data_IF_042083524297
#
_entry.id   IF_042083524297
#
_cell.length_a   1.000
_cell.length_b   1.000
_cell.length_c   1.000
_cell.angle_alpha   90.00
_cell.angle_beta   90.00
_cell.angle_gamma   90.00
#
_symmetry.space_group_name_H-M   'P 1'
#
loop_
_entity.id
_entity.type
_entity.pdbx_description
1 polymer ?
#
# COMPACT_ATOMS: atom_id res chain seq x y z
N UNK A 1 57.72 -61.99 -17.17
CA UNK A 1 58.06 -63.08 -16.93
C UNK A 1 57.59 -63.93 -15.50
N UNK A 2 57.51 -65.12 -15.68
CA UNK A 2 56.78 -66.42 -14.92
C UNK A 2 55.48 -65.96 -14.36
N UNK A 3 54.60 -66.93 -13.89
CA UNK A 3 55.01 -68.12 -14.00
C UNK A 3 53.26 -68.55 -13.20
N UNK A 4 51.75 -68.85 -13.58
CA UNK A 4 51.82 -70.17 -13.70
C UNK A 4 52.50 -71.01 -12.72
N UNK A 5 51.41 -72.07 -12.20
CA UNK A 5 51.11 -73.19 -11.79
C UNK A 5 51.82 -72.79 -9.98
N UNK A 6 50.71 -74.12 -8.76
CA UNK A 6 50.55 -75.59 -9.08
C UNK A 6 49.81 -75.29 -7.64
N UNK A 7 48.66 -76.56 -7.80
CA UNK A 7 48.20 -77.14 -6.97
C UNK A 7 49.04 -78.11 -6.23
N UNK A 8 48.35 -78.48 -5.14
CA UNK A 8 47.27 -79.26 -4.50
C UNK A 8 47.40 -79.43 -3.06
N UNK A 9 46.30 -79.91 -2.66
CA UNK A 9 46.52 -80.93 -1.18
C UNK A 9 45.92 -81.00 -0.10
N UNK A 10 44.71 -81.05 0.09
CA UNK A 10 44.48 -81.93 1.88
C UNK A 10 44.60 -81.31 3.50
N UNK A 11 43.47 -81.16 3.74
CA UNK A 11 43.40 -81.99 4.97
C UNK A 11 41.96 -81.17 5.48
N UNK A 12 40.95 -81.52 5.69
CA UNK A 12 40.19 -82.39 6.78
C UNK A 12 39.69 -81.50 8.09
N UNK A 13 38.44 -81.73 8.19
CA UNK A 13 37.52 -81.56 9.55
C UNK A 13 37.42 -80.41 9.99
N UNK A 14 36.61 -80.30 11.20
CA UNK A 14 35.37 -80.43 11.74
C UNK A 14 34.15 -79.60 12.14
N UNK A 15 32.93 -80.36 12.08
CA UNK A 15 31.48 -80.49 12.42
C UNK A 15 31.22 -78.66 13.10
N UNK A 16 30.76 -77.74 12.91
CA UNK A 16 29.71 -77.05 14.00
C UNK A 16 28.05 -77.32 13.30
N UNK A 17 27.23 -77.82 13.76
CA UNK A 17 25.95 -77.74 13.46
C UNK A 17 25.42 -76.62 13.54
N UNK A 18 24.35 -76.44 13.21
CA UNK A 18 22.81 -76.03 13.50
C UNK A 18 22.07 -75.95 12.06
N UNK A 19 20.44 -76.33 12.44
CA UNK A 19 19.48 -77.10 11.48
C UNK A 19 19.04 -76.19 10.54
N UNK A 20 18.85 -76.48 8.82
CA UNK A 20 18.29 -75.53 7.83
C UNK A 20 16.91 -76.45 7.87
N UNK A 21 15.72 -75.70 8.14
CA UNK A 21 14.70 -76.31 7.86
C UNK A 21 13.86 -74.63 7.27
N UNK A 22 13.13 -74.86 5.94
CA UNK A 22 12.50 -75.27 5.40
C UNK A 22 12.28 -75.05 3.63
N UNK A 23 12.63 -75.91 3.05
CA UNK A 23 12.07 -76.24 1.73
C UNK A 23 10.82 -75.10 1.21
N UNK A 24 10.95 -74.51 -0.19
CA UNK A 24 10.15 -74.54 -1.63
C UNK A 24 8.89 -74.69 -1.24
N UNK A 25 7.53 -73.69 -2.29
CA UNK A 25 7.91 -73.78 -3.46
C UNK A 25 7.28 -72.29 -4.16
N UNK A 26 8.10 -71.62 -4.52
CA UNK A 26 8.20 -71.78 -6.46
C UNK A 26 7.04 -71.81 -7.40
N UNK A 27 6.76 -70.05 -7.29
CA UNK A 27 6.42 -69.65 -9.22
C UNK A 27 5.44 -70.29 -9.65
N UNK A 28 3.95 -69.62 -9.33
CA UNK A 28 2.75 -69.95 -10.25
C UNK A 28 1.81 -68.69 -9.78
N UNK A 29 2.55 -67.76 -9.36
CA UNK A 29 1.42 -66.37 -8.80
C UNK A 29 1.97 -65.05 -9.14
N UNK A 30 2.24 -64.94 -10.33
CA UNK A 30 2.76 -63.49 -10.89
C UNK A 30 2.45 -63.29 -11.82
N UNK A 31 0.58 -62.95 -12.16
CA UNK A 31 0.08 -62.73 -13.59
C UNK A 31 -1.68 -61.91 -12.93
N UNK A 32 -1.32 -60.79 -12.46
CA UNK A 32 -2.34 -59.96 -12.28
C UNK A 32 -2.09 -58.85 -11.66
N UNK A 33 -2.53 -57.32 -12.19
CA UNK A 33 -2.83 -56.68 -11.42
C UNK A 33 -1.59 -55.17 -11.82
N UNK A 34 -1.95 -54.61 -13.18
CA UNK A 34 -1.52 -53.92 -13.63
C UNK A 34 -2.50 -52.97 -13.56
N UNK A 35 -2.49 -51.58 -12.57
CA UNK A 35 -3.38 -50.47 -12.11
C UNK A 35 -2.62 -49.66 -11.34
N UNK A 36 -1.51 -48.49 -12.73
CA UNK A 36 -0.91 -47.13 -12.26
C UNK A 36 -2.26 -46.38 -12.15
N UNK A 37 -2.11 -45.68 -10.81
CA UNK A 37 -3.26 -45.02 -10.44
C UNK A 37 -2.53 -43.43 -11.09
N UNK A 38 -2.54 -42.97 -12.02
CA UNK A 38 -2.74 -41.79 -12.79
C UNK A 38 -3.63 -40.15 -11.92
N UNK A 39 -2.95 -40.37 -10.84
CA UNK A 39 -3.14 -39.27 -10.39
C UNK A 39 -3.94 -37.96 -11.54
N UNK A 40 -5.35 -37.48 -11.81
CA UNK A 40 -5.00 -36.41 -12.48
C UNK A 40 -4.80 -35.32 -11.66
N UNK A 41 -4.04 -34.71 -12.76
CA UNK A 41 -3.18 -33.44 -12.86
C UNK A 41 -4.49 -32.53 -12.62
N UNK A 42 -4.50 -31.59 -11.61
CA UNK A 42 -5.96 -30.66 -12.04
C UNK A 42 -5.44 -29.31 -12.56
N UNK A 43 -5.33 -29.40 -13.60
CA UNK A 43 -5.04 -28.07 -14.17
C UNK A 43 -5.72 -26.80 -13.60
N UNK A 44 -4.84 -25.78 -12.84
CA UNK A 44 -5.57 -25.05 -12.57
C UNK A 44 -6.09 -23.89 -13.65
N UNK A 45 -7.63 -23.80 -13.59
CA UNK A 45 -8.41 -23.18 -14.30
C UNK A 45 -7.79 -21.61 -14.93
N UNK A 46 -7.94 -20.97 -15.83
CA UNK A 46 -7.35 -19.73 -16.74
C UNK A 46 -7.25 -18.85 -15.62
N UNK A 47 -8.46 -18.82 -14.88
CA UNK A 47 -8.74 -17.57 -13.73
C UNK A 47 -8.29 -17.96 -12.13
N UNK A 48 -7.92 -18.95 -11.86
CA UNK A 48 -7.28 -19.41 -10.25
C UNK A 48 -5.60 -18.14 -10.55
N UNK A 49 -5.51 -17.82 -10.96
CA UNK A 49 -4.02 -17.07 -11.11
C UNK A 49 -4.36 -14.97 -11.01
N UNK A 50 -5.72 -15.10 -11.30
CA UNK A 50 -6.49 -13.72 -11.62
C UNK A 50 -7.19 -13.70 -10.31
N UNK A 51 -8.30 -14.87 -9.50
CA UNK A 51 -8.80 -14.69 -8.20
C UNK A 51 -7.53 -14.46 -7.12
N UNK A 52 -6.31 -15.12 -7.17
CA UNK A 52 -5.15 -15.03 -5.82
C UNK A 52 -5.01 -13.59 -6.52
N UNK A 53 -4.67 -12.90 -7.47
CA UNK A 53 -4.21 -11.42 -7.25
C UNK A 53 -5.06 -10.91 -6.95
N UNK A 54 -6.58 -10.87 -7.47
CA UNK A 54 -7.49 -10.23 -6.71
C UNK A 54 -7.71 -10.66 -4.61
N UNK A 55 -7.30 -11.62 -4.27
CA UNK A 55 -7.29 -11.98 -2.97
C UNK A 55 -6.36 -11.26 -2.58
N UNK A 56 -4.70 -11.29 -2.94
CA UNK A 56 -3.97 -10.71 -1.91
C UNK A 56 -3.87 -9.00 -1.97
N UNK A 57 -4.67 -8.27 -3.47
CA UNK A 57 -4.74 -6.95 -3.27
C UNK A 57 -5.91 -6.62 -1.87
N UNK A 58 -6.65 -7.86 -1.73
CA UNK A 58 -7.80 -6.91 -0.45
C UNK A 58 -7.39 -7.19 0.77
N UNK A 59 -6.40 -7.33 1.40
CA UNK A 59 -5.37 -6.82 2.31
C UNK A 59 -4.86 -5.61 2.32
N UNK A 60 -5.69 -4.58 2.88
CA UNK A 60 -5.44 -3.28 2.94
C UNK A 60 -4.30 -3.42 4.14
N UNK A 61 -3.43 -2.73 4.48
CA UNK A 61 -2.50 -3.01 5.35
C UNK A 61 -3.01 -2.30 6.82
N UNK A 62 -2.85 -2.94 8.22
CA UNK A 62 -3.52 -2.68 9.29
C UNK A 62 -2.79 -1.90 9.73
N UNK A 63 -3.77 -0.44 9.77
CA UNK A 63 -2.92 0.52 10.48
C UNK A 63 -2.27 0.34 11.49
N UNK A 64 -0.91 1.50 11.48
CA UNK A 64 0.15 1.15 12.63
C UNK A 64 -0.43 1.69 13.78
N UNK A 65 -0.07 0.68 14.51
CA UNK A 65 -1.29 0.97 16.52
C UNK A 65 -0.87 2.35 16.72
N UNK A 66 0.71 2.96 16.35
CA UNK A 66 0.44 4.17 16.95
C UNK A 66 2.04 4.71 16.40
N UNK A 67 2.04 5.69 15.34
CA UNK A 67 2.29 6.32 14.51
C UNK A 67 2.09 7.80 15.40
N UNK A 68 3.46 8.56 15.35
CA UNK A 68 2.99 10.00 16.00
C UNK A 68 2.55 11.02 14.52
N UNK A 69 1.34 11.11 14.57
CA UNK A 69 0.69 12.39 13.31
C UNK A 69 1.63 13.42 13.54
N UNK A 70 2.71 13.21 12.52
CA UNK A 70 3.61 14.18 12.17
C UNK A 70 2.99 15.08 10.89
N UNK A 71 2.64 16.41 11.15
CA UNK A 71 2.13 17.40 10.37
C UNK A 71 3.36 17.60 9.21
N UNK A 72 3.06 17.61 7.86
CA UNK A 72 4.44 18.54 7.28
C UNK A 72 4.55 20.00 7.82
N UNK A 73 5.80 20.67 7.52
CA UNK A 73 5.86 21.70 7.49
C UNK A 73 5.52 22.42 6.27
N UNK A 74 4.67 23.04 6.10
CA UNK A 74 3.98 23.75 4.81
C UNK A 74 4.60 25.37 4.61
N UNK A 75 5.40 25.99 5.60
CA UNK A 75 6.02 27.04 5.15
C UNK A 75 7.06 27.15 4.15
N UNK A 76 7.97 26.23 4.27
CA UNK A 76 8.90 26.12 3.11
C UNK A 76 9.09 26.38 1.75
N UNK A 77 7.75 25.34 1.27
CA UNK A 77 7.91 24.55 -0.42
C UNK A 77 6.93 25.67 -0.73
N UNK A 78 6.01 26.07 -0.18
CA UNK A 78 5.58 27.31 -0.84
C UNK A 78 6.02 28.65 -1.01
N UNK A 79 6.79 29.44 0.02
CA UNK A 79 7.36 30.56 -0.09
C UNK A 79 8.91 30.62 -1.29
N UNK A 80 8.43 29.30 -1.89
CA UNK A 80 9.58 29.28 -3.77
C UNK A 80 8.75 29.68 -4.59
N UNK A 81 7.35 29.95 -4.70
CA UNK A 81 6.36 30.02 -5.32
C UNK A 81 5.91 31.49 -5.65
N UNK A 82 6.07 32.01 -4.47
CA UNK A 82 5.83 33.05 -4.49
C UNK A 82 6.41 34.23 -4.97
N UNK A 83 7.17 34.05 -6.01
CA UNK A 83 8.16 34.64 -6.69
C UNK A 83 7.65 35.95 -7.65
N UNK A 84 6.19 36.46 -7.69
CA UNK A 84 6.11 37.66 -8.03
C UNK A 84 4.42 38.20 -7.28
N UNK A 85 5.82 39.43 -6.77
CA UNK A 85 5.02 40.38 -5.59
C UNK A 85 4.75 41.58 -5.86
N UNK A 86 4.75 41.85 -7.13
CA UNK A 86 4.58 42.70 -7.97
C UNK A 86 3.10 42.98 -8.85
N UNK A 87 2.65 41.83 -9.25
CA UNK A 87 1.05 41.81 -9.40
C UNK A 87 0.38 42.04 -8.73
N UNK A 88 -0.67 42.99 -8.34
CA UNK A 88 -1.76 42.93 -7.36
C UNK A 88 -3.24 42.87 -8.20
N UNK A 89 -3.88 41.98 -7.00
CA UNK A 89 -5.43 41.93 -7.22
C UNK A 89 -6.47 42.44 -6.74
N UNK A 90 -7.27 43.08 -6.48
CA UNK A 90 -8.35 43.21 -5.64
C UNK A 90 -9.45 42.35 -4.87
N UNK A 91 -9.75 41.68 -4.07
CA UNK A 91 -10.74 40.48 -3.87
C UNK A 91 -11.36 40.99 -2.94
N UNK A 92 -12.96 41.02 -3.37
CA UNK A 92 -14.24 41.66 -3.00
C UNK A 92 -14.68 40.87 -2.02
N UNK A 93 -15.08 39.83 -2.15
CA UNK A 93 -15.26 38.27 -2.68
C UNK A 93 -14.63 36.99 -2.11
N UNK A 94 -14.96 36.13 -1.12
CA UNK A 94 -14.35 35.12 -1.10
C UNK A 94 -15.24 33.90 -1.12
N UNK A 95 -15.50 33.17 -2.00
CA UNK A 95 -16.22 31.53 -2.01
C UNK A 95 -15.40 30.33 -1.53
N UNK A 96 -16.05 29.45 -0.65
CA UNK A 96 -15.57 28.70 -0.47
C UNK A 96 -16.33 27.47 -0.91
N UNK A 97 -15.05 26.42 -1.49
CA UNK A 97 -15.84 25.05 -2.61
C UNK A 97 -14.98 24.07 -1.36
N UNK A 98 -15.78 22.58 -1.57
CA UNK A 98 -15.11 21.58 -1.03
C UNK A 98 -15.52 21.91 1.20
N UNK A 99 -16.55 22.42 1.52
CA UNK A 99 -17.03 22.41 2.49
C UNK A 99 -17.07 21.06 3.46
N UNK A 100 -16.26 20.53 3.87
CA UNK A 100 -16.87 19.01 4.42
C UNK A 100 -18.65 19.04 5.12
N UNK A 101 -19.43 18.83 4.54
CA UNK A 101 -20.56 18.11 5.75
C UNK A 101 -20.48 17.75 6.83
N UNK A 102 -20.88 18.79 8.13
CA UNK A 102 -21.11 17.89 9.23
C UNK A 102 -20.13 18.66 10.52
N UNK A 103 -19.31 19.80 10.15
CA UNK A 103 -18.65 20.45 10.86
C UNK A 103 -19.14 21.48 11.85
N UNK A 104 -19.76 20.66 13.17
CA UNK A 104 -20.29 21.09 13.82
C UNK A 104 -19.19 22.36 14.68
N UNK A 105 -19.33 23.52 14.52
CA UNK A 105 -18.97 24.94 14.59
C UNK A 105 -17.54 25.94 14.25
N UNK A 106 -17.76 25.52 13.09
CA UNK A 106 -16.99 26.28 11.54
C UNK A 106 -17.91 26.48 10.22
N UNK A 107 -18.80 27.77 10.71
CA UNK A 107 -19.74 27.96 9.40
C UNK A 107 -19.19 29.09 8.52
N UNK A 108 -19.77 29.22 7.38
CA UNK A 108 -18.73 30.05 6.13
C UNK A 108 -18.85 31.54 6.33
N UNK A 109 -19.86 31.71 7.64
CA UNK A 109 -19.49 33.23 8.00
C UNK A 109 -18.61 33.50 8.87
N UNK A 110 -17.96 32.37 10.02
CA UNK A 110 -16.74 32.57 10.31
C UNK A 110 -15.21 32.64 9.57
N UNK A 111 -15.22 31.79 8.51
CA UNK A 111 -14.28 31.48 7.25
C UNK A 111 -14.15 33.47 6.58
N UNK A 112 -15.92 33.73 6.99
CA UNK A 112 -15.66 35.05 5.55
C UNK A 112 -15.06 36.01 6.71
N UNK A 113 -15.14 35.99 8.39
CA UNK A 113 -15.09 36.71 9.03
C UNK A 113 -13.70 37.13 9.25
N UNK A 114 -12.69 35.54 9.14
CA UNK A 114 -11.46 35.71 9.20
C UNK A 114 -10.26 36.36 7.94
N UNK A 115 -11.05 36.65 7.22
CA UNK A 115 -10.73 36.78 5.98
C UNK A 115 -11.22 38.52 5.59
N UNK A 116 -12.08 39.27 6.64
CA UNK A 116 -12.90 40.80 6.15
C UNK A 116 -11.76 41.76 6.67
N UNK A 117 -10.58 41.46 6.84
CA UNK A 117 -9.77 42.20 6.98
C UNK A 117 -8.70 42.44 5.79
N UNK A 118 -8.96 41.44 4.79
CA UNK A 118 -7.90 41.07 3.77
C UNK A 118 -9.01 41.94 2.23
N UNK A 119 -10.19 41.52 2.97
CA UNK A 119 -11.07 42.43 1.62
C UNK A 119 -10.67 43.39 1.03
N UNK A 120 -10.83 44.05 -0.09
CA UNK A 120 -11.13 45.41 -0.98
C UNK A 120 -9.86 46.16 -1.18
N UNK A 121 -8.77 45.36 -0.51
CA UNK A 121 -7.00 46.06 -0.77
C UNK A 121 -6.60 44.90 -1.59
N UNK A 122 -5.55 45.88 -2.36
CA UNK A 122 -4.56 45.15 -3.00
C UNK A 122 -4.01 43.81 -2.45
N UNK A 123 -3.84 43.07 -3.33
CA UNK A 123 -3.09 41.60 -2.70
C UNK A 123 -2.20 41.26 -3.86
N UNK A 124 -1.20 41.01 -3.31
CA UNK A 124 -0.08 40.15 -4.36
C UNK A 124 -0.81 38.22 -4.21
N UNK A 125 0.06 37.88 -5.30
CA UNK A 125 -0.47 36.05 -4.99
C UNK A 125 0.49 35.86 -3.57
N UNK A 126 1.28 36.01 -3.24
CA UNK A 126 1.40 35.72 -1.72
C UNK A 126 0.48 36.33 -0.42
N UNK A 127 -0.22 37.21 -1.12
CA UNK A 127 -1.20 37.82 -0.03
C UNK A 127 -2.51 36.73 -0.47
N UNK A 128 -2.87 35.97 -1.71
CA UNK A 128 -4.24 35.44 -1.96
C UNK A 128 -3.71 33.72 -1.00
N UNK A 129 -2.38 33.53 -1.11
CA UNK A 129 -1.68 32.36 -0.53
C UNK A 129 -2.14 32.35 0.99
N UNK A 130 -1.37 33.36 1.75
CA UNK A 130 -1.74 33.93 2.87
C UNK A 130 -3.27 33.89 3.34
N UNK A 131 -4.29 33.94 2.80
CA UNK A 131 -5.65 34.41 2.93
C UNK A 131 -5.98 32.57 3.22
N UNK A 132 -5.29 31.54 1.86
CA UNK A 132 -5.86 30.30 2.22
C UNK A 132 -5.05 29.91 3.14
N UNK A 133 -3.81 30.21 3.90
CA UNK A 133 -3.35 29.60 5.34
C UNK A 133 -4.07 29.90 6.07
N UNK A 134 -4.42 31.35 6.45
CA UNK A 134 -5.35 31.41 7.55
C UNK A 134 -6.69 30.28 8.07
N UNK A 135 -7.08 30.19 6.93
CA UNK A 135 -8.18 29.45 6.77
C UNK A 135 -7.86 28.15 7.06
N UNK A 136 -6.07 27.31 6.39
CA UNK A 136 -6.38 25.98 7.02
C UNK A 136 -5.77 26.15 8.40
N UNK A 137 -5.05 27.21 8.97
CA UNK A 137 -5.01 26.83 10.46
C UNK A 137 -6.01 27.08 11.22
N UNK A 138 -7.25 28.12 10.64
CA UNK A 138 -8.92 27.98 11.84
C UNK A 138 -8.97 26.42 11.44
N UNK A 139 -8.90 25.61 10.29
CA UNK A 139 -9.28 24.36 10.15
C UNK A 139 -8.78 23.43 11.76
N UNK A 140 -7.31 23.60 11.70
CA UNK A 140 -6.47 22.75 12.38
C UNK A 140 -7.13 23.12 14.01
N UNK A 141 -7.50 24.22 14.23
CA UNK A 141 -7.79 24.68 15.41
C UNK A 141 -8.93 24.19 15.67
N UNK A 142 -9.68 24.07 14.96
CA UNK A 142 -11.29 23.18 15.36
C UNK A 142 -11.03 21.56 15.23
N UNK A 143 -9.78 21.31 15.20
CA UNK A 143 -9.36 19.78 14.78
C UNK A 143 -9.61 19.02 13.84
N UNK A 144 -9.63 19.77 12.61
CA UNK A 144 -9.23 19.32 11.48
C UNK A 144 -7.81 19.01 11.13
N UNK A 145 -6.95 18.06 11.87
CA UNK A 145 -5.45 18.55 11.55
C UNK A 145 -5.37 18.39 9.83
N UNK A 146 -5.70 17.26 9.68
CA UNK A 146 -5.29 17.26 8.27
C UNK A 146 -5.72 17.73 7.20
N UNK A 147 -6.69 18.80 7.55
CA UNK A 147 -7.65 19.47 6.00
C UNK A 147 -6.93 20.83 5.72
N UNK A 148 -6.94 21.18 4.30
CA UNK A 148 -5.90 22.13 3.84
C UNK A 148 -6.91 22.82 2.72
N UNK A 149 -6.90 24.22 3.14
CA UNK A 149 -7.32 25.15 2.08
C UNK A 149 -6.43 25.64 0.98
N UNK A 150 -6.63 25.37 0.05
CA UNK A 150 -5.86 25.66 -1.36
C UNK A 150 -6.37 26.49 -2.60
N UNK A 151 -5.63 27.77 -2.82
CA UNK A 151 -5.83 28.37 -4.41
C UNK A 151 -5.96 27.51 -5.48
N UNK A 152 -7.32 27.16 -6.38
CA UNK A 152 -6.56 25.89 -7.44
C UNK A 152 -6.81 27.42 -8.24
N UNK A 153 -5.95 27.01 -9.39
CA UNK A 153 -5.87 28.24 -10.68
C UNK A 153 -7.45 28.39 -11.11
N UNK A 154 -7.57 29.88 -11.64
CA UNK A 154 -8.74 30.63 -11.51
C UNK A 154 -8.26 31.81 -12.12
N UNK A 155 -8.95 32.73 -12.70
CA UNK A 155 -9.00 34.18 -13.08
C UNK A 155 -9.31 34.66 -12.18
N UNK A 156 -9.44 35.79 -11.59
CA UNK A 156 -10.09 37.05 -10.44
C UNK A 156 -10.84 37.43 -11.58
N UNK A 157 -12.57 37.05 -11.77
CA UNK A 157 -13.28 38.00 -12.55
C UNK A 157 -13.95 38.86 -11.27
N UNK A 158 -14.44 40.06 -11.61
CA UNK A 158 -15.16 41.11 -10.23
C UNK A 158 -14.80 40.80 -9.00
N UNK A 159 -13.58 40.44 -8.75
CA UNK A 159 -12.95 40.36 -7.62
C UNK A 159 -13.55 39.09 -6.60
N UNK A 160 -13.89 38.38 -7.23
CA UNK A 160 -14.42 36.80 -6.55
C UNK A 160 -13.13 36.08 -6.55
N UNK A 161 -12.95 35.45 -5.48
CA UNK A 161 -11.66 34.44 -4.95
C UNK A 161 -12.21 33.30 -4.66
N UNK A 162 -12.40 32.20 -5.33
CA UNK A 162 -12.79 30.96 -5.20
C UNK A 162 -11.35 30.20 -4.29
N UNK A 163 -11.37 29.65 -2.78
CA UNK A 163 -10.57 28.55 -2.12
C UNK A 163 -11.56 27.63 -1.94
N UNK A 164 -10.69 26.21 -2.61
CA UNK A 164 -10.82 24.71 -2.22
C UNK A 164 -10.31 24.55 -0.91
N UNK A 165 -11.40 23.87 0.45
CA UNK A 165 -11.09 23.20 1.09
C UNK A 165 -11.43 21.52 0.69
N UNK A 166 -9.93 20.91 0.85
CA UNK A 166 -9.84 19.56 0.56
C UNK A 166 -9.65 18.98 2.45
N UNK A 167 -11.07 18.00 2.34
CA UNK A 167 -10.88 17.42 3.84
C UNK A 167 -10.11 16.19 3.51
N UNK A 168 -9.30 16.16 4.71
CA UNK A 168 -7.97 15.16 5.10
C UNK A 168 -9.39 13.61 5.24
N UNK A 169 -8.22 12.80 4.47
CA UNK A 169 -8.64 11.56 4.53
C UNK A 169 -7.55 11.01 6.02
N UNK A 170 -8.27 10.05 6.45
CA UNK A 170 -7.25 9.22 7.81
C UNK A 170 -7.76 8.04 7.88
#
# INVERSE_FOLDING_TARGET
MKSLIKRACFARAKNVRRATFLFSPLVLLVYSGIASAVSPVSVPGAGTLGNQLRQESVLAPKAPVNAPLVLPEEGTARRSLSGDNHTTVSVKQVVFTGNPPGLKGLSETDLQRELAVDLNRPQTFAGLEAMAQKITALYRHHGLLVARAVLPPQTLKDGVLTIRIIPGRY
#
